data_IF_321909993698
#
_entry.id   IF_321909993698
#
_cell.length_a   1.000
_cell.length_b   1.000
_cell.length_c   1.000
_cell.angle_alpha   90.00
_cell.angle_beta   90.00
_cell.angle_gamma   90.00
#
_symmetry.space_group_name_H-M   'P 1'
#
loop_
_entity.id
_entity.type
_entity.pdbx_description
1 polymer ?
#
# COMPACT_ATOMS: atom_id res chain seq x y z
N UNK A 1 -19.41 3.64 -21.33
CA UNK A 1 -20.42 4.83 -20.19
C UNK A 1 -20.12 4.15 -19.05
N UNK A 2 -18.70 4.86 -18.45
CA UNK A 2 -18.38 4.44 -16.58
C UNK A 2 -19.97 4.34 -16.15
N UNK A 3 -20.68 3.09 -15.64
CA UNK A 3 -21.72 2.67 -14.71
C UNK A 3 -20.64 3.39 -13.30
N UNK A 4 -21.15 4.35 -12.55
CA UNK A 4 -20.97 4.54 -11.50
C UNK A 4 -21.40 3.41 -10.20
N UNK A 5 -20.23 2.79 -9.92
CA UNK A 5 -21.26 1.33 -9.16
C UNK A 5 -21.01 2.24 -7.62
N UNK A 6 -21.98 2.00 -6.77
CA UNK A 6 -22.15 2.38 -5.71
C UNK A 6 -21.20 1.45 -4.63
N UNK A 7 -20.65 1.49 -3.70
CA UNK A 7 -20.38 0.47 -2.63
C UNK A 7 -20.93 1.07 -0.97
N UNK A 8 -21.89 -0.33 -0.68
CA UNK A 8 -22.18 -0.73 0.65
C UNK A 8 -21.13 -0.99 1.58
N UNK A 9 -21.19 -0.30 2.47
CA UNK A 9 -19.98 -0.89 3.78
C UNK A 9 -20.79 -1.56 5.01
N UNK A 10 -20.76 -2.29 5.55
CA UNK A 10 -21.41 -2.74 6.33
C UNK A 10 -20.65 -2.33 7.99
N UNK A 11 -21.04 -1.00 8.84
CA UNK A 11 -20.06 -0.97 9.96
C UNK A 11 -21.33 -0.62 11.52
N UNK A 12 -22.11 -1.74 11.29
CA UNK A 12 -23.29 -1.67 12.58
C UNK A 12 -23.46 -2.81 13.40
N UNK A 13 -21.52 -3.46 13.65
CA UNK A 13 -21.42 -4.78 14.41
C UNK A 13 -20.95 -4.02 15.82
N UNK A 14 -21.12 -4.27 16.83
CA UNK A 14 -20.52 -4.02 18.23
C UNK A 14 -18.98 -4.28 18.44
N UNK A 15 -18.52 -4.95 17.61
CA UNK A 15 -17.25 -5.81 17.36
C UNK A 15 -16.51 -6.03 18.49
N UNK A 16 -17.23 -6.97 19.70
CA UNK A 16 -16.92 -7.47 21.22
C UNK A 16 -15.69 -8.23 21.08
N UNK A 17 -15.55 -9.09 20.17
CA UNK A 17 -14.19 -9.65 20.20
C UNK A 17 -12.90 -8.84 20.05
N UNK A 18 -13.21 -7.58 19.65
CA UNK A 18 -12.04 -6.49 19.14
C UNK A 18 -11.83 -5.49 20.33
N UNK A 19 -12.62 -5.08 20.55
CA UNK A 19 -13.00 -3.71 21.19
C UNK A 19 -13.31 -3.89 22.81
N UNK A 20 -14.20 -4.96 23.12
CA UNK A 20 -15.14 -5.19 24.42
C UNK A 20 -14.99 -4.56 25.23
N UNK A 21 -14.63 -3.20 25.51
CA UNK A 21 -14.45 -2.61 26.28
C UNK A 21 -15.12 -0.53 25.83
N UNK A 22 -16.29 -0.20 26.40
CA UNK A 22 -16.88 0.69 25.65
C UNK A 22 -16.14 2.01 26.00
N UNK A 23 -15.17 2.21 26.84
CA UNK A 23 -14.08 2.98 26.55
C UNK A 23 -13.25 3.20 25.13
N UNK A 24 -12.95 2.20 24.53
CA UNK A 24 -12.66 2.19 23.15
C UNK A 24 -13.55 2.46 22.44
N UNK A 25 -13.37 3.18 21.61
CA UNK A 25 -14.00 3.36 19.91
C UNK A 25 -14.61 2.43 19.20
N UNK A 26 -15.68 2.43 18.60
CA UNK A 26 -16.49 1.76 17.92
C UNK A 26 -15.91 0.71 17.07
N UNK A 27 -15.78 -0.23 16.64
CA UNK A 27 -15.31 -1.72 16.09
C UNK A 27 -14.63 -0.39 14.06
N UNK A 28 -15.50 0.04 14.02
CA UNK A 28 -15.55 1.21 12.82
C UNK A 28 -14.38 2.01 12.70
N UNK A 29 -14.13 2.57 13.59
CA UNK A 29 -13.57 3.32 14.63
C UNK A 29 -12.00 3.39 14.87
N UNK A 30 -11.86 1.61 15.10
CA UNK A 30 -10.62 1.38 15.69
C UNK A 30 -9.24 1.92 14.45
N UNK A 31 -8.55 2.07 15.19
CA UNK A 31 -6.70 2.46 14.57
C UNK A 31 -6.02 1.50 14.05
N UNK A 32 -6.01 1.55 12.49
CA UNK A 32 -4.85 0.80 11.99
C UNK A 32 -3.72 1.88 11.18
N UNK A 33 -2.80 1.91 11.57
CA UNK A 33 -1.57 2.49 11.45
C UNK A 33 -2.35 4.07 10.82
N UNK A 34 -3.00 5.02 11.21
CA UNK A 34 -2.91 6.44 11.07
C UNK A 34 -4.00 6.16 10.55
N UNK A 35 -5.05 5.63 10.06
CA UNK A 35 -6.45 5.57 9.96
C UNK A 35 -7.25 4.52 10.40
N UNK A 36 -8.15 4.75 10.55
CA UNK A 36 -9.63 3.83 11.27
C UNK A 36 -9.80 2.89 10.00
N UNK A 37 -10.50 1.79 10.75
CA UNK A 37 -10.90 0.38 10.11
C UNK A 37 -11.99 1.10 8.78
N UNK A 38 -12.88 1.40 8.93
CA UNK A 38 -13.83 1.83 7.96
C UNK A 38 -13.14 3.16 7.12
N UNK A 39 -12.52 3.82 7.45
CA UNK A 39 -11.76 5.24 6.65
C UNK A 39 -10.50 4.67 5.87
N UNK A 40 -10.34 3.12 6.49
CA UNK A 40 -9.17 2.20 5.42
C UNK A 40 -9.94 1.80 4.51
N UNK A 41 -11.90 1.21 4.88
CA UNK A 41 -12.17 0.68 3.82
C UNK A 41 -12.67 1.61 2.63
N UNK A 42 -12.99 2.89 3.16
CA UNK A 42 -13.78 3.38 2.36
C UNK A 42 -12.44 3.84 0.89
N UNK A 43 -10.77 4.61 1.46
CA UNK A 43 -10.42 4.53 0.58
C UNK A 43 -9.38 3.55 -0.18
N UNK A 44 -9.75 2.76 0.25
CA UNK A 44 -9.38 1.01 -0.40
C UNK A 44 -10.06 1.41 -1.49
N UNK A 45 -11.79 1.67 -1.29
CA UNK A 45 -12.38 1.46 -2.43
C UNK A 45 -12.51 2.72 -3.50
N UNK A 46 -12.03 3.55 -2.69
CA UNK A 46 -11.61 5.05 -3.44
C UNK A 46 -10.70 4.93 -4.14
N UNK A 47 -9.65 4.22 -3.96
CA UNK A 47 -8.41 3.85 -5.02
C UNK A 47 -8.80 2.91 -6.07
N UNK A 48 -9.60 2.29 -5.86
CA UNK A 48 -10.56 1.57 -6.98
C UNK A 48 -11.46 2.20 -7.23
N UNK A 49 -11.88 3.11 -7.76
CA UNK A 49 -12.45 4.21 -8.65
C UNK A 49 -13.57 4.33 -7.90
N UNK A 50 -13.97 4.13 -6.95
CA UNK A 50 -15.82 3.73 -5.88
C UNK A 50 -15.74 5.38 -5.36
N UNK A 51 -16.37 6.35 -5.65
CA UNK A 51 -16.82 7.40 -4.77
C UNK A 51 -18.11 7.67 -4.55
N UNK A 52 -18.92 6.58 -4.95
CA UNK A 52 -20.45 6.82 -3.98
C UNK A 52 -20.67 5.87 -2.76
N UNK A 53 -20.58 6.26 -1.61
CA UNK A 53 -20.61 5.00 -0.47
C UNK A 53 -21.93 5.27 0.44
N UNK A 54 -22.86 4.05 0.86
CA UNK A 54 -23.79 3.64 1.40
C UNK A 54 -23.42 2.99 2.71
N UNK A 55 -23.10 3.95 3.92
CA UNK A 55 -22.58 3.26 5.26
C UNK A 55 -22.96 2.77 5.98
N UNK A 56 -23.36 1.74 6.33
CA UNK A 56 -25.16 0.73 7.29
C UNK A 56 -24.41 1.15 8.86
N UNK A 57 -24.97 2.03 9.63
CA UNK A 57 -24.47 2.41 10.57
C UNK A 57 -25.36 1.60 11.87
N UNK A 58 -25.03 1.21 13.04
CA UNK A 58 -25.84 0.53 14.38
C UNK A 58 -25.30 1.11 15.36
N UNK A 59 -24.70 0.05 16.31
CA UNK A 59 -24.10 0.61 17.45
C UNK A 59 -23.02 1.53 17.52
N UNK A 60 -23.62 2.89 18.35
CA UNK A 60 -22.81 3.62 18.32
C UNK A 60 -22.90 4.49 17.14
N UNK A 61 -23.87 4.55 16.40
CA UNK A 61 -23.73 5.21 15.40
C UNK A 61 -23.65 6.80 14.83
N UNK A 62 -23.52 7.48 16.22
CA UNK A 62 -23.35 9.00 16.24
C UNK A 62 -21.59 9.29 16.45
N UNK A 63 -20.93 8.50 16.56
CA UNK A 63 -19.74 8.38 16.59
C UNK A 63 -18.82 8.76 15.50
N UNK A 64 -19.57 7.59 14.10
CA UNK A 64 -19.19 7.83 13.04
C UNK A 64 -20.11 8.82 11.80
N UNK A 65 -21.17 9.04 12.47
CA UNK A 65 -21.95 10.12 11.51
C UNK A 65 -21.00 11.33 12.08
N UNK A 66 -20.66 11.51 12.97
CA UNK A 66 -19.83 13.19 13.38
C UNK A 66 -18.78 13.54 12.24
N UNK A 67 -18.42 12.18 11.69
CA UNK A 67 -17.18 11.84 10.75
C UNK A 67 -17.40 12.54 9.35
N UNK A 68 -18.56 11.82 8.81
CA UNK A 68 -19.16 12.22 7.27
C UNK A 68 -18.78 12.81 6.82
N UNK A 69 -19.12 13.99 7.10
CA UNK A 69 -19.18 15.35 6.42
C UNK A 69 -17.18 16.36 6.33
N UNK A 70 -16.65 15.92 7.32
CA UNK A 70 -15.17 16.00 7.18
C UNK A 70 -14.48 15.14 5.89
N UNK A 71 -15.33 13.79 6.14
CA UNK A 71 -14.54 12.83 5.38
C UNK A 71 -15.41 13.22 3.35
N UNK A 72 -16.28 13.75 3.83
CA UNK A 72 -16.85 13.79 2.32
C UNK A 72 -15.80 15.18 1.49
N UNK A 73 -15.59 15.98 2.39
CA UNK A 73 -14.91 17.40 2.12
C UNK A 73 -13.44 16.85 1.98
N UNK A 74 -13.09 15.84 2.56
CA UNK A 74 -11.38 16.17 3.11
C UNK A 74 -11.31 14.83 1.72
N UNK A 75 -11.93 13.57 1.63
CA UNK A 75 -11.68 12.86 0.34
C UNK A 75 -12.65 12.87 -1.27
N UNK A 76 -13.49 13.88 -1.35
CA UNK A 76 -14.39 14.17 -2.40
C UNK A 76 -14.63 12.98 -2.75
N UNK A 77 -16.00 12.46 -2.00
CA UNK A 77 -16.69 11.46 -2.24
C UNK A 77 -18.08 11.91 -1.44
N UNK A 78 -18.94 10.97 -2.01
CA UNK A 78 -20.36 11.15 -1.31
C UNK A 78 -20.55 10.27 -0.39
N UNK A 79 -21.57 10.22 1.04
CA UNK A 79 -21.02 9.15 2.03
C UNK A 79 -23.13 9.21 2.30
N UNK A 80 -23.83 8.28 1.86
CA UNK A 80 -24.98 8.24 2.49
C UNK A 80 -25.62 7.48 3.97
N UNK A 81 -24.76 7.51 4.87
CA UNK A 81 -25.40 6.70 6.47
C UNK A 81 -26.72 6.39 5.84
N UNK A 82 -26.96 5.33 6.28
CA UNK A 82 -27.89 4.26 6.43
C UNK A 82 -28.33 3.60 8.14
N UNK A 83 -29.13 3.75 8.51
CA UNK A 83 -29.21 3.53 9.75
C UNK A 83 -30.20 1.86 9.55
N UNK A 84 -29.23 0.99 10.28
CA UNK A 84 -30.11 -0.37 10.87
C UNK A 84 -30.34 -0.28 12.38
N UNK A 85 -31.83 0.21 12.69
CA UNK A 85 -32.22 -0.15 13.75
C UNK A 85 -32.18 -1.82 14.04
N UNK A 86 -32.41 -2.57 13.47
CA UNK A 86 -32.59 -4.29 13.60
C UNK A 86 -31.07 -4.78 13.40
N UNK A 87 -29.96 -4.35 13.68
CA UNK A 87 -28.48 -4.48 13.60
C UNK A 87 -27.89 -6.13 14.67
N UNK A 88 -29.00 -6.00 15.30
CA UNK A 88 -28.84 -7.65 16.37
C UNK A 88 -29.52 -8.79 15.33
N UNK A 89 -29.96 -8.46 14.23
CA UNK A 89 -30.40 -9.54 13.94
C UNK A 89 -29.63 -10.22 12.76
N UNK A 90 -28.36 -9.82 12.81
CA UNK A 90 -26.97 -10.32 11.69
C UNK A 90 -26.80 -9.34 10.97
N UNK A 91 -25.64 -9.69 9.84
CA UNK A 91 -25.57 -8.50 8.64
C UNK A 91 -26.11 -8.70 7.87
N UNK A 92 -27.08 -9.54 7.19
CA UNK A 92 -28.27 -9.84 6.26
C UNK A 92 -29.17 -8.54 6.55
N UNK A 93 -29.37 -8.51 7.80
CA UNK A 93 -30.43 -7.20 7.76
C UNK A 93 -29.74 -5.64 7.93
N UNK A 94 -28.25 -5.83 8.09
CA UNK A 94 -27.68 -4.48 7.47
C UNK A 94 -27.40 -4.20 5.97
N UNK A 95 -27.81 -5.22 5.38
CA UNK A 95 -27.42 -4.89 3.86
C UNK A 95 -29.03 -4.66 3.12
N UNK A 96 -30.08 -5.13 3.81
CA UNK A 96 -31.29 -4.95 3.83
C UNK A 96 -31.92 -3.64 3.94
N UNK A 97 -30.94 -2.93 5.09
CA UNK A 97 -31.50 -1.53 5.52
C UNK A 97 -31.39 -0.74 4.19
N UNK A 98 -30.23 -1.01 2.98
CA UNK A 98 -29.96 -0.30 1.40
C UNK A 98 -31.07 -0.86 0.67
N UNK A 99 -32.34 -1.69 0.55
CA UNK A 99 -32.70 -1.85 -0.24
C UNK A 99 -33.48 -0.38 -0.68
N UNK A 100 -34.20 0.46 -0.14
CA UNK A 100 -34.40 1.55 -0.59
C UNK A 100 -34.11 2.53 -1.57
N UNK A 101 -32.72 2.35 -1.34
CA UNK A 101 -31.82 3.41 -2.00
C UNK A 101 -30.73 2.82 -3.29
N UNK A 102 -30.74 1.22 -3.41
CA UNK A 102 -30.11 0.73 -4.39
C UNK A 102 -31.27 -0.18 -5.36
N UNK A 103 -31.17 0.21 -6.35
CA UNK A 103 -31.77 -0.40 -7.73
C UNK A 103 -31.06 -0.81 -9.22
N UNK A 104 -29.88 -0.64 -8.37
CA UNK A 104 -28.84 -1.62 -9.47
C UNK A 104 -28.07 -2.02 -8.87
N UNK A 105 -26.72 -2.55 -9.73
CA UNK A 105 -25.37 -3.42 -9.12
C UNK A 105 -24.37 -2.82 -7.65
N UNK A 106 -24.25 -2.88 -6.87
CA UNK A 106 -23.37 -2.30 -6.03
C UNK A 106 -22.31 -3.45 -5.55
N UNK A 107 -21.11 -2.92 -5.12
CA UNK A 107 -20.48 -3.48 -4.20
C UNK A 107 -20.28 -3.33 -2.81
N UNK A 108 -20.06 -4.72 -2.06
CA UNK A 108 -20.76 -4.97 -0.60
C UNK A 108 -19.19 -5.25 0.08
N UNK A 109 -18.71 -4.49 1.01
CA UNK A 109 -18.01 -4.83 2.00
C UNK A 109 -18.27 -4.25 3.17
N UNK A 110 -17.44 -5.29 4.34
CA UNK A 110 -17.27 -5.13 5.73
C UNK A 110 -16.27 -4.17 6.01
N UNK A 111 -16.48 -3.33 6.97
CA UNK A 111 -15.76 -2.16 7.77
C UNK A 111 -14.52 -2.68 8.12
N UNK A 112 -14.31 -4.27 8.70
CA UNK A 112 -13.28 -4.50 9.54
C UNK A 112 -12.54 -5.23 8.76
N UNK A 113 -12.31 -5.64 7.48
CA UNK A 113 -11.78 -6.29 6.34
C UNK A 113 -10.64 -5.04 5.56
N UNK A 114 -9.17 -5.30 6.14
CA UNK A 114 -8.01 -5.06 5.43
C UNK A 114 -7.90 -6.32 3.59
N UNK A 115 -8.28 -5.25 2.93
CA UNK A 115 -7.80 -5.36 1.89
C UNK A 115 -6.69 -4.94 0.42
N UNK A 116 -6.54 -5.33 -0.24
CA UNK A 116 -5.42 -4.70 -1.32
C UNK A 116 -6.51 -3.89 -2.74
N UNK A 117 -6.79 -2.67 -2.89
CA UNK A 117 -7.21 -2.02 -3.82
C UNK A 117 -7.15 -2.68 -4.85
N UNK A 118 -6.45 -3.17 -5.70
CA UNK A 118 -6.94 -3.78 -7.11
C UNK A 118 -8.00 -4.95 -7.15
N UNK A 119 -7.97 -5.95 -5.76
CA UNK A 119 -9.31 -6.58 -5.83
C UNK A 119 -10.58 -6.46 -6.37
N UNK A 120 -10.78 -4.89 -6.04
CA UNK A 120 -12.11 -4.77 -6.30
C UNK A 120 -12.48 -4.39 -7.99
N UNK A 121 -11.11 -3.88 -8.79
CA UNK A 121 -11.58 -4.01 -10.29
C UNK A 121 -11.25 -5.59 -10.65
N UNK A 122 -10.37 -6.06 -9.97
CA UNK A 122 -10.37 -7.62 -10.80
C UNK A 122 -11.76 -8.30 -10.38
N UNK A 123 -12.43 -8.26 -9.00
CA UNK A 123 -13.98 -8.59 -8.75
C UNK A 123 -15.05 -7.66 -10.22
N UNK A 124 -14.76 -6.57 -10.17
CA UNK A 124 -15.48 -6.16 -11.32
C UNK A 124 -15.76 -6.78 -12.97
N UNK A 125 -14.60 -7.13 -13.24
CA UNK A 125 -14.26 -7.20 -13.96
C UNK A 125 -14.33 -8.61 -14.45
N UNK A 126 -13.80 -9.88 -13.67
CA UNK A 126 -14.24 -11.19 -14.08
C UNK A 126 -15.82 -11.62 -12.80
N UNK A 127 -16.28 -10.59 -12.06
CA UNK A 127 -17.97 -11.18 -11.75
C UNK A 127 -18.72 -10.27 -12.70
N UNK A 128 -18.63 -10.03 -13.97
CA UNK A 128 -19.39 -9.22 -14.58
C UNK A 128 -20.26 -9.88 -15.01
N UNK A 129 -21.37 -10.72 -14.78
CA UNK A 129 -22.36 -11.46 -14.60
C UNK A 129 -23.55 -10.85 -14.04
N UNK A 130 -24.42 -10.60 -15.21
CA UNK A 130 -25.81 -10.00 -14.24
C UNK A 130 -26.84 -10.89 -14.14
N UNK A 131 -27.06 -12.18 -14.72
CA UNK A 131 -27.28 -13.25 -13.87
C UNK A 131 -27.33 -13.72 -12.41
N UNK A 132 -26.08 -13.57 -12.11
CA UNK A 132 -24.98 -13.55 -10.29
C UNK A 132 -24.53 -12.81 -9.68
N UNK A 133 -24.28 -12.59 -8.46
CA UNK A 133 -23.98 -12.51 -7.54
C UNK A 133 -22.73 -12.62 -7.62
N UNK A 134 -21.40 -12.14 -7.42
CA UNK A 134 -20.03 -12.65 -7.44
C UNK A 134 -19.72 -12.33 -5.75
N UNK A 135 -18.44 -13.55 -5.12
CA UNK A 135 -17.99 -13.51 -4.11
C UNK A 135 -16.62 -13.40 -4.88
N UNK A 136 -15.51 -12.51 -4.07
CA UNK A 136 -14.32 -12.70 -3.99
C UNK A 136 -13.93 -13.73 -3.09
N UNK A 137 -12.99 -15.08 -3.72
CA UNK A 137 -12.54 -16.09 -2.65
C UNK A 137 -11.62 -16.27 -2.68
N UNK A 138 -10.83 -16.64 -1.35
CA UNK A 138 -9.56 -17.03 -1.37
C UNK A 138 -9.16 -18.54 -1.41
N UNK A 139 -8.57 -19.00 -2.31
CA UNK A 139 -8.31 -20.73 -2.40
C UNK A 139 -7.29 -20.66 -1.79
N UNK A 140 -6.11 -20.09 -1.13
CA UNK A 140 -5.31 -20.07 -0.51
C UNK A 140 -5.19 -20.31 1.15
N UNK A 141 -6.41 -21.04 1.26
CA UNK A 141 -6.99 -21.50 2.71
C UNK A 141 -5.70 -21.84 3.50
N UNK A 142 -4.77 -22.30 3.18
CA UNK A 142 -2.94 -22.16 4.08
C UNK A 142 -2.82 -20.83 4.72
N UNK A 143 -3.03 -19.60 4.11
CA UNK A 143 -2.53 -18.57 4.43
C UNK A 143 -3.36 -17.99 5.05
N UNK A 144 -4.43 -18.56 5.40
CA UNK A 144 -5.83 -17.56 6.08
C UNK A 144 -5.38 -17.91 7.77
N UNK A 145 -5.52 -16.54 8.10
CA UNK A 145 -5.34 -16.14 9.71
C UNK A 145 -5.83 -16.78 10.77
N UNK A 146 -7.41 -17.02 10.83
CA UNK A 146 -8.28 -17.98 11.35
C UNK A 146 -9.34 -18.41 10.68
N UNK A 147 -8.81 -19.79 10.23
CA UNK A 147 -9.50 -20.51 9.89
C UNK A 147 -10.41 -21.22 10.38
N UNK A 148 -10.61 -21.14 11.80
CA UNK A 148 -11.23 -21.89 12.64
C UNK A 148 -12.80 -21.35 12.16
N UNK A 149 -12.53 -19.81 12.56
CA UNK A 149 -14.34 -18.23 12.78
C UNK A 149 -14.01 -18.19 10.82
N UNK A 150 -12.97 -18.17 10.04
CA UNK A 150 -13.64 -18.21 8.65
C UNK A 150 -14.94 -18.71 7.88
N UNK A 151 -15.60 -17.86 7.42
CA UNK A 151 -16.22 -18.44 6.33
C UNK A 151 -16.10 -19.38 5.22
N UNK A 152 -16.77 -20.37 5.20
CA UNK A 152 -16.06 -21.43 4.23
C UNK A 152 -17.11 -21.64 2.88
N UNK A 153 -16.20 -21.61 1.90
CA UNK A 153 -17.10 -22.34 0.41
C UNK A 153 -16.66 -23.50 -0.05
N UNK A 154 -17.71 -23.85 -0.85
CA UNK A 154 -17.56 -25.15 -1.55
C UNK A 154 -17.58 -24.33 -3.23
N UNK A 155 -16.53 -24.47 -4.00
CA UNK A 155 -16.86 -23.52 -4.99
C UNK A 155 -16.50 -25.06 -6.69
N UNK A 156 -17.74 -25.24 -7.24
CA UNK A 156 -17.39 -26.07 -8.29
C UNK A 156 -17.74 -25.48 -9.49
N UNK A 157 -16.92 -25.25 -10.52
CA UNK A 157 -17.05 -24.99 -11.79
C UNK A 157 -17.49 -23.39 -12.48
N UNK A 158 -16.73 -22.80 -10.80
CA UNK A 158 -16.78 -21.13 -10.85
C UNK A 158 -17.89 -20.87 -10.03
N UNK A 159 -18.91 -21.52 -9.30
CA UNK A 159 -19.89 -21.17 -8.80
C UNK A 159 -19.93 -21.29 -7.64
N UNK A 160 -20.31 -20.91 -6.62
CA UNK A 160 -20.58 -21.15 -4.93
C UNK A 160 -21.71 -22.41 -4.97
N UNK A 161 -21.56 -23.02 -4.72
CA UNK A 161 -22.66 -24.47 -4.25
C UNK A 161 -23.20 -24.99 -2.71
N UNK A 162 -21.76 -24.13 -1.87
CA UNK A 162 -21.80 -23.92 -0.10
C UNK A 162 -21.40 -23.13 -0.10
N UNK A 163 -22.22 -22.45 1.51
CA UNK A 163 -21.50 -21.54 2.26
C UNK A 163 -21.87 -21.07 3.85
N UNK A 164 -20.84 -21.74 4.39
CA UNK A 164 -21.41 -21.47 6.12
C UNK A 164 -19.68 -21.78 6.76
N UNK A 165 -19.92 -21.59 8.18
CA UNK A 165 -18.94 -21.85 9.07
C UNK A 165 -18.29 -23.06 9.67
N UNK A 166 -19.63 -23.86 9.82
CA UNK A 166 -19.81 -25.51 9.58
C UNK A 166 -19.77 -25.92 8.31
N UNK A 167 -19.07 -26.16 7.30
CA UNK A 167 -18.59 -26.32 6.09
C UNK A 167 -17.34 -27.68 6.28
N UNK A 168 -17.59 -29.22 6.14
CA UNK A 168 -17.11 -29.95 6.26
C UNK A 168 -15.94 -29.96 5.31
N UNK A 169 -16.50 -29.96 4.07
CA UNK A 169 -16.04 -29.76 2.42
C UNK A 169 -16.21 -28.48 2.03
N UNK A 170 -14.77 -27.63 1.72
CA UNK A 170 -14.66 -26.33 1.37
C UNK A 170 -13.57 -26.60 0.44
N UNK A 171 -12.98 -25.60 -0.61
CA UNK A 171 -12.01 -25.56 -1.44
C UNK A 171 -11.77 -24.02 -1.57
N UNK A 172 -12.68 -23.00 -0.86
CA UNK A 172 -12.18 -21.73 -0.47
C UNK A 172 -12.46 -20.96 0.86
N UNK A 173 -12.36 -19.60 1.04
CA UNK A 173 -12.51 -19.09 1.88
C UNK A 173 -13.76 -17.76 1.46
N UNK A 174 -14.96 -17.46 2.75
CA UNK A 174 -15.47 -15.98 1.98
C UNK A 174 -14.64 -14.83 2.55
N UNK A 175 -14.00 -13.85 1.69
CA UNK A 175 -13.37 -12.83 1.88
C UNK A 175 -14.35 -11.36 2.19
N UNK A 176 -15.40 -11.38 2.45
CA UNK A 176 -16.49 -10.99 2.99
C UNK A 176 -16.23 -9.53 1.47
N UNK A 177 -15.93 -9.83 0.45
CA UNK A 177 -15.88 -8.77 -0.57
C UNK A 177 -16.75 -9.12 -1.81
N UNK A 178 -18.21 -8.71 -2.41
CA UNK A 178 -18.97 -9.04 -2.89
C UNK A 178 -19.51 -8.23 -4.22
N UNK A 179 -19.74 -8.38 -5.28
CA UNK A 179 -20.61 -7.88 -6.34
C UNK A 179 -21.69 -8.25 -6.18
N UNK A 180 -22.65 -7.46 -5.80
CA UNK A 180 -23.95 -7.70 -5.95
C UNK A 180 -24.77 -7.51 -6.45
N UNK A 181 -26.17 -7.52 -6.93
CA UNK A 181 -27.07 -7.01 -7.50
C UNK A 181 -28.37 -7.26 -6.63
N UNK A 182 -28.92 -6.30 -7.20
CA UNK A 182 -30.63 -5.84 -6.38
C UNK A 182 -31.15 -7.18 -6.01
N UNK A 183 -31.31 -8.41 -6.85
CA UNK A 183 -32.28 -9.85 -6.62
C UNK A 183 -31.41 -10.37 -5.04
N UNK A 184 -30.13 -9.84 -4.64
CA UNK A 184 -29.67 -10.66 -3.61
C UNK A 184 -30.68 -9.84 -2.34
N UNK A 185 -31.63 -8.75 -2.18
CA UNK A 185 -32.38 -8.45 -0.94
C UNK A 185 -33.80 -9.28 -1.38
N UNK A 186 -34.35 -9.98 -2.08
CA UNK A 186 -35.17 -11.02 -2.08
C UNK A 186 -34.63 -12.36 -1.45
N UNK A 187 -33.45 -13.18 -2.04
CA UNK A 187 -32.57 -13.59 -0.96
C UNK A 187 -32.12 -13.68 0.86
N UNK A 188 -32.07 -12.78 0.61
CA UNK A 188 -31.80 -12.33 2.19
C UNK A 188 -33.31 -12.38 3.07
N UNK A 189 -34.25 -11.65 2.48
CA UNK A 189 -35.65 -11.72 2.99
C UNK A 189 -35.94 -13.17 3.43
N UNK A 190 -35.91 -14.01 2.09
CA UNK A 190 -36.06 -15.28 2.19
C UNK A 190 -35.22 -16.21 3.24
N UNK A 191 -34.09 -15.74 2.94
CA UNK A 191 -33.55 -16.25 4.63
C UNK A 191 -33.63 -16.24 5.83
N UNK A 192 -33.98 -14.72 5.96
CA UNK A 192 -34.14 -13.95 7.37
C UNK A 192 -35.81 -14.80 7.96
N UNK A 193 -36.55 -15.07 6.96
CA UNK A 193 -38.09 -16.06 6.92
C UNK A 193 -37.98 -17.13 7.34
N UNK A 194 -36.74 -18.02 6.95
CA UNK A 194 -35.99 -19.15 7.49
C UNK A 194 -35.56 -19.20 8.75
N UNK A 195 -35.31 -17.97 9.56
CA UNK A 195 -34.29 -17.63 10.81
C UNK A 195 -32.77 -17.48 10.87
N UNK A 196 -32.41 -17.90 9.29
CA UNK A 196 -30.91 -17.45 9.06
C UNK A 196 -31.16 -15.50 8.65
N UNK A 197 -30.63 -14.94 9.77
CA UNK A 197 -30.72 -13.41 9.39
C UNK A 197 -28.65 -12.82 8.81
N UNK A 198 -28.20 -14.25 8.60
CA UNK A 198 -26.95 -14.01 8.08
C UNK A 198 -27.22 -13.43 6.65
N UNK A 199 -25.62 -12.73 5.85
CA UNK A 199 -25.49 -12.42 4.77
C UNK A 199 -25.14 -13.98 4.50
N UNK A 200 -24.68 -15.10 4.81
CA UNK A 200 -24.17 -16.14 4.41
C UNK A 200 -25.81 -16.83 3.95
N UNK A 201 -26.56 -16.71 4.85
CA UNK A 201 -27.94 -17.32 5.00
C UNK A 201 -28.69 -16.79 3.23
N UNK A 202 -28.08 -15.59 2.89
CA UNK A 202 -29.04 -14.98 1.33
C UNK A 202 -28.07 -15.66 0.31
N UNK A 203 -26.93 -15.54 0.70
CA UNK A 203 -25.95 -16.36 -0.28
C UNK A 203 -26.19 -17.59 -0.44
N UNK A 204 -26.68 -18.32 0.53
CA UNK A 204 -26.65 -19.58 0.54
C UNK A 204 -28.16 -19.66 -0.49
N UNK A 205 -29.14 -19.40 0.04
CA UNK A 205 -30.41 -19.15 -0.78
C UNK A 205 -30.30 -18.60 -2.66
N UNK A 206 -29.27 -17.64 -2.95
CA UNK A 206 -28.51 -18.15 -4.39
C UNK A 206 -27.96 -19.01 -4.77
N UNK A 207 -27.27 -19.98 -3.98
CA UNK A 207 -26.33 -21.03 -4.06
C UNK A 207 -27.36 -21.61 -4.68
N UNK A 208 -28.46 -22.15 -4.17
CA UNK A 208 -29.18 -23.32 -4.24
C UNK A 208 -30.03 -22.85 -5.80
N UNK A 209 -30.47 -21.46 -6.18
CA UNK A 209 -30.16 -21.08 -7.95
C UNK A 209 -29.71 -20.90 -8.40
N UNK A 210 -28.36 -21.09 -8.14
CA UNK A 210 -26.86 -20.79 -9.10
C UNK A 210 -27.40 -19.81 -9.60
N UNK A 211 -26.93 -18.75 -8.33
CA UNK A 211 -26.60 -16.83 -8.75
C UNK A 211 -26.03 -16.50 -8.43
N UNK A 212 -25.07 -17.21 -7.54
CA UNK A 212 -23.47 -16.53 -6.59
C UNK A 212 -22.41 -17.64 -7.67
N UNK A 213 -21.27 -16.53 -8.37
CA UNK A 213 -20.16 -17.22 -8.48
C UNK A 213 -18.95 -16.40 -7.43
N UNK A 214 -18.07 -17.34 -7.59
CA UNK A 214 -16.26 -17.31 -6.88
C UNK A 214 -15.64 -16.85 -7.98
N UNK A 215 -14.79 -15.85 -7.68
CA UNK A 215 -14.02 -14.84 -7.97
C UNK A 215 -12.61 -15.33 -7.07
N UNK A 216 -11.59 -15.86 -7.78
CA UNK A 216 -10.44 -16.04 -7.06
C UNK A 216 -9.95 -14.43 -6.55
N UNK A 217 -9.16 -14.88 -5.34
CA UNK A 217 -8.38 -13.36 -5.20
C UNK A 217 -6.99 -13.47 -5.75
N UNK A 218 -6.84 -14.97 -5.94
CA UNK A 218 -5.14 -14.67 -7.17
C UNK A 218 -4.22 -14.29 -5.66
N UNK A 219 -2.78 -13.27 -6.11
CA UNK A 219 -1.79 -13.59 -5.06
C UNK A 219 -2.38 -12.36 -4.12
N UNK A 220 -3.17 -11.96 -4.11
CA UNK A 220 -3.52 -10.20 -3.37
C UNK A 220 -3.93 -10.48 -2.02
N UNK A 221 -3.82 -9.45 -1.24
CA UNK A 221 -4.26 -9.89 0.11
C UNK A 221 -5.66 -9.66 0.86
N UNK A 222 -6.05 -10.05 1.88
CA UNK A 222 -7.48 -10.01 2.02
C UNK A 222 -7.02 -10.14 3.91
N UNK A 223 -7.70 -9.73 4.97
CA UNK A 223 -7.66 -10.30 5.92
C UNK A 223 -9.10 -8.91 6.88
N UNK A 224 -9.60 -10.36 7.88
CA UNK A 224 -10.77 -9.71 8.76
C UNK A 224 -10.32 -9.41 9.89
N UNK A 225 -9.94 -8.18 10.61
CA UNK A 225 -9.97 -7.65 12.04
C UNK A 225 -11.25 -8.15 12.88
N UNK A 226 -10.92 -9.24 13.48
CA UNK A 226 -11.85 -9.06 14.65
C UNK A 226 -11.47 -9.46 16.40
N UNK A 227 -10.15 -10.03 16.27
CA UNK A 227 -9.37 -10.04 17.55
C UNK A 227 -8.17 -9.39 18.11
N UNK A 228 -7.66 -8.79 18.62
CA UNK A 228 -6.78 -8.04 18.67
C UNK A 228 -5.20 -8.58 18.48
N UNK A 229 -5.40 -10.26 18.74
CA UNK A 229 -4.16 -10.99 17.37
C UNK A 229 -4.32 -10.60 16.12
N UNK A 230 -5.55 -10.77 15.53
CA UNK A 230 -5.96 -9.98 13.77
C UNK A 230 -5.58 -8.61 13.30
N UNK A 231 -5.95 -7.78 14.33
CA UNK A 231 -5.82 -6.74 14.29
C UNK A 231 -4.02 -6.01 14.52
N UNK A 232 -2.98 -6.69 15.02
CA UNK A 232 -1.81 -6.94 15.10
C UNK A 232 -0.78 -7.64 14.02
N UNK A 233 -1.68 -8.54 13.44
CA UNK A 233 -1.19 -9.64 12.12
C UNK A 233 -1.97 -8.43 10.79
N UNK A 234 -2.42 -7.50 10.87
CA UNK A 234 -3.22 -6.39 10.29
C UNK A 234 -2.19 -5.64 10.14
N UNK A 235 -1.77 -4.99 11.44
CA UNK A 235 -0.56 -3.89 11.45
C UNK A 235 0.91 -4.42 10.21
N UNK A 236 1.16 -5.82 10.70
CA UNK A 236 2.31 -6.57 9.95
C UNK A 236 2.28 -6.80 8.70
N UNK A 237 0.79 -7.40 8.30
CA UNK A 237 0.18 -7.56 6.51
C UNK A 237 0.53 -5.88 6.32
N UNK A 238 -0.01 -4.91 6.40
CA UNK A 238 0.07 -3.73 5.56
C UNK A 238 1.10 -2.83 5.35
N UNK A 239 2.27 -3.28 6.79
CA UNK A 239 3.83 -2.65 6.85
C UNK A 239 4.66 -3.36 5.44
N UNK A 240 4.57 -4.89 5.67
CA UNK A 240 4.60 -5.68 4.30
C UNK A 240 4.33 -5.07 2.90
N UNK A 241 3.12 -4.68 2.55
CA UNK A 241 2.43 -4.87 1.79
C UNK A 241 3.00 -2.96 1.10
N UNK A 242 3.37 -2.19 2.25
CA UNK A 242 4.07 -0.96 1.50
C UNK A 242 5.55 -1.16 1.20
N UNK A 243 6.11 -2.08 1.29
CA UNK A 243 7.27 -2.65 0.63
C UNK A 243 6.79 -3.20 -0.60
N UNK A 244 7.41 -2.06 -1.65
CA UNK A 244 7.06 -2.69 -3.04
C UNK A 244 7.82 -3.65 -3.56
N UNK A 245 7.58 -4.99 -3.47
CA UNK A 245 8.47 -5.82 -4.08
C UNK A 245 8.77 -5.80 -5.57
N UNK A 246 10.53 -5.57 -5.73
CA UNK A 246 11.36 -5.33 -6.71
C UNK A 246 11.81 -4.05 -7.53
N UNK A 247 11.24 -2.84 -6.75
CA UNK A 247 11.72 -1.50 -6.79
C UNK A 247 13.07 -1.40 -6.23
N UNK A 248 13.16 -2.08 -5.09
CA UNK A 248 14.30 -1.87 -3.61
C UNK A 248 15.54 -2.21 -4.53
N UNK A 249 16.65 -1.77 -4.60
CA UNK A 249 18.26 -2.15 -4.50
C UNK A 249 18.48 -2.96 -3.41
N UNK A 250 19.54 -3.56 -3.06
CA UNK A 250 20.44 -4.42 -2.26
C UNK A 250 20.08 -3.59 -0.95
N UNK A 251 20.58 -2.61 -0.47
CA UNK A 251 20.78 -2.14 0.53
C UNK A 251 19.32 -2.22 1.29
N UNK A 252 18.58 -1.58 0.25
CA UNK A 252 16.95 -1.51 0.63
C UNK A 252 16.19 -2.73 1.36
N UNK A 253 16.57 -3.43 0.57
CA UNK A 253 15.80 -4.69 0.93
C UNK A 253 16.37 -5.61 2.05
N UNK A 254 18.16 -5.68 2.63
CA UNK A 254 18.51 -6.45 3.32
C UNK A 254 18.63 -5.37 4.65
N UNK A 255 18.85 -3.84 4.51
CA UNK A 255 19.24 -2.98 5.62
C UNK A 255 17.98 -1.72 5.87
N UNK A 256 17.62 -0.78 5.20
CA UNK A 256 17.37 0.28 5.54
C UNK A 256 15.40 -0.30 5.42
N UNK A 257 14.89 -1.01 4.72
CA UNK A 257 13.73 -1.38 4.99
C UNK A 257 12.88 -1.83 6.50
N UNK A 258 14.03 -3.01 7.42
CA UNK A 258 14.32 -3.33 8.27
C UNK A 258 13.94 -2.03 9.54
N UNK A 259 14.82 -0.59 9.18
CA UNK A 259 14.60 0.41 10.06
C UNK A 259 13.37 1.44 9.70
N UNK A 260 12.99 1.65 7.81
CA UNK A 260 12.54 2.46 7.54
C UNK A 260 10.66 1.98 7.99
N UNK A 261 10.43 0.88 7.92
CA UNK A 261 8.96 0.41 8.30
C UNK A 261 8.53 0.61 9.50
N UNK A 262 9.45 0.23 10.90
CA UNK A 262 9.40 0.68 11.75
C UNK A 262 9.05 2.12 12.17
N UNK A 263 9.96 3.03 10.94
CA UNK A 263 9.90 4.25 11.52
C UNK A 263 8.27 4.43 11.34
N UNK A 264 7.99 4.42 9.81
CA UNK A 264 6.90 4.29 8.97
C UNK A 264 5.69 4.59 10.05
N UNK A 265 5.99 3.37 10.88
CA UNK A 265 5.02 2.72 11.63
C UNK A 265 4.87 3.54 12.66
N UNK A 266 5.84 4.28 13.43
CA UNK A 266 5.27 5.38 14.59
C UNK A 266 4.88 6.50 13.65
N UNK A 267 5.70 6.88 12.93
CA UNK A 267 5.06 8.51 11.60
C UNK A 267 3.85 8.51 12.15
N UNK A 268 3.33 7.20 11.22
CA UNK A 268 1.76 7.04 10.98
C UNK A 268 0.80 7.13 12.16
N UNK A 269 1.13 6.41 12.88
CA UNK A 269 0.32 6.26 14.65
C UNK A 269 0.48 8.17 15.10
N UNK A 270 1.39 8.65 14.60
CA UNK A 270 1.49 9.94 14.82
C UNK A 270 1.06 11.57 14.17
N UNK A 271 0.61 11.12 12.68
CA UNK A 271 0.65 11.64 11.75
C UNK A 271 -0.80 12.46 12.27
N UNK A 272 -1.91 11.80 13.06
CA UNK A 272 -2.88 12.80 13.03
C UNK A 272 -2.80 14.03 14.55
N UNK A 273 -1.62 13.61 15.17
CA UNK A 273 -1.62 14.59 15.79
C UNK A 273 -0.52 15.75 15.27
N UNK A 274 0.45 15.11 14.89
CA UNK A 274 1.46 16.14 14.19
C UNK A 274 1.04 16.76 12.57
N UNK A 275 -0.08 16.59 11.76
CA UNK A 275 -0.11 16.79 10.43
C UNK A 275 0.97 16.83 9.82
N UNK A 276 2.15 15.73 9.76
CA UNK A 276 3.02 15.13 9.09
C UNK A 276 2.80 14.79 7.10
N UNK A 277 2.85 15.43 7.08
CA UNK A 277 3.10 14.70 5.35
C UNK A 277 3.94 14.05 4.25
N UNK A 278 3.76 13.04 3.86
CA UNK A 278 4.86 12.41 2.92
C UNK A 278 5.96 13.17 2.67
N UNK A 279 5.35 14.53 1.89
CA UNK A 279 6.03 15.84 1.07
C UNK A 279 7.21 16.21 2.27
N UNK A 280 6.67 16.36 3.99
CA UNK A 280 7.38 16.89 4.61
C UNK A 280 8.47 15.85 5.17
N UNK A 281 8.19 14.37 5.20
CA UNK A 281 9.60 13.30 5.02
C UNK A 281 10.68 13.56 4.63
N UNK A 282 9.69 13.48 3.21
CA UNK A 282 10.90 13.65 1.90
C UNK A 282 11.80 14.95 2.37
N UNK A 283 11.57 16.59 2.62
CA UNK A 283 12.10 17.09 2.97
C UNK A 283 13.28 17.24 3.90
N UNK A 284 12.66 16.34 5.22
CA UNK A 284 12.78 16.12 6.54
C UNK A 284 14.51 15.21 5.79
N UNK A 285 14.16 14.35 5.19
CA UNK A 285 15.17 13.09 4.67
C UNK A 285 16.45 14.25 3.70
N UNK A 286 15.75 15.22 2.89
CA UNK A 286 16.74 15.99 2.17
C UNK A 286 17.55 16.93 2.75
N UNK A 287 17.24 17.28 4.07
CA UNK A 287 17.82 18.24 4.67
C UNK A 287 18.88 17.02 5.87
N UNK A 288 18.46 16.14 5.87
CA UNK A 288 19.33 15.59 6.74
C UNK A 288 20.52 15.00 6.21
N UNK A 289 20.30 14.69 4.73
CA UNK A 289 21.66 14.86 3.58
C UNK A 289 22.43 15.79 3.72
N UNK A 290 21.55 16.93 3.39
CA UNK A 290 22.35 17.99 3.10
C UNK A 290 23.30 18.56 4.02
N UNK A 291 22.51 18.25 5.22
CA UNK A 291 23.72 18.38 6.75
C UNK A 291 24.99 17.62 6.79
N UNK A 292 24.53 16.08 6.20
CA UNK A 292 26.10 15.33 5.87
C UNK A 292 26.57 16.04 4.77
N UNK A 293 26.29 16.04 3.40
CA UNK A 293 26.72 17.06 2.56
C UNK A 293 27.65 18.03 3.36
N UNK A 294 27.81 18.87 3.73
CA UNK A 294 28.04 20.33 4.08
C UNK A 294 29.27 19.71 5.44
N UNK A 295 28.90 18.59 6.29
CA UNK A 295 30.11 18.10 7.28
C UNK A 295 31.09 17.65 6.17
N UNK A 296 31.14 17.15 5.29
CA UNK A 296 32.22 16.64 4.30
C UNK A 296 33.20 17.75 4.23
N UNK A 297 33.11 18.95 3.94
CA UNK A 297 33.60 20.43 4.22
C UNK A 297 34.77 19.72 5.25
N UNK A 298 34.67 19.34 6.18
CA UNK A 298 35.72 19.83 7.47
C UNK A 298 36.62 18.82 7.00
N UNK A 299 36.61 17.61 7.15
CA UNK A 299 38.11 16.74 6.35
C UNK A 299 38.26 16.28 7.64
N UNK A 300 37.78 16.34 8.94
CA UNK A 300 38.54 15.48 10.02
C UNK A 300 37.76 14.52 10.18
N UNK A 301 38.25 13.63 10.96
CA UNK A 301 37.60 11.75 10.76
C UNK A 301 36.40 11.97 11.39
N UNK A 302 36.09 12.36 12.71
CA UNK A 302 35.00 12.55 13.16
C UNK A 302 33.67 13.29 12.30
N UNK A 303 34.00 14.36 11.94
CA UNK A 303 33.22 15.43 10.75
C UNK A 303 32.64 14.18 9.88
N UNK A 304 33.69 13.69 8.88
CA UNK A 304 33.39 12.98 7.96
C UNK A 304 32.36 11.41 8.02
N UNK A 305 33.21 10.96 9.51
CA UNK A 305 32.56 9.85 9.70
C UNK A 305 30.67 9.93 10.03
N UNK A 306 30.69 11.54 10.88
CA UNK A 306 29.29 12.42 10.80
C UNK A 306 28.32 12.34 10.00
N UNK A 307 29.14 12.64 8.63
CA UNK A 307 28.58 13.02 7.62
C UNK A 307 28.08 12.12 6.78
N UNK A 308 28.26 10.54 6.86
CA UNK A 308 28.03 9.40 6.36
C UNK A 308 27.36 8.88 7.35
N UNK A 309 27.36 8.81 8.23
CA UNK A 309 25.93 8.63 8.82
C UNK A 309 24.89 8.96 9.08
N UNK A 310 24.71 10.52 8.60
CA UNK A 310 23.51 11.52 8.35
C UNK A 310 23.42 11.13 6.72
N UNK A 311 23.74 10.35 6.18
CA UNK A 311 23.45 10.53 4.58
C UNK A 311 23.30 8.95 4.68
N UNK A 312 23.31 8.41 5.47
CA UNK A 312 22.96 6.97 5.81
C UNK A 312 21.43 6.76 6.20
N UNK A 313 21.49 7.61 7.93
CA UNK A 313 20.21 7.87 7.78
C UNK A 313 18.68 8.56 7.11
N UNK A 314 19.66 9.52 6.21
CA UNK A 314 18.90 10.12 5.43
C UNK A 314 18.15 9.19 4.41
N UNK A 315 19.28 8.49 3.31
CA UNK A 315 18.69 7.07 2.92
C UNK A 315 17.35 6.32 3.54
N UNK A 316 17.55 6.28 4.74
CA UNK A 316 16.32 5.31 5.51
C UNK A 316 15.35 5.85 5.91
N UNK A 317 15.15 7.16 6.59
CA UNK A 317 14.53 8.29 6.21
C UNK A 317 13.28 8.57 4.84
N UNK A 318 13.95 8.81 3.87
CA UNK A 318 13.91 8.90 2.54
C UNK A 318 13.17 7.67 2.17
N UNK A 319 13.11 6.50 2.42
CA UNK A 319 12.20 5.47 2.13
C UNK A 319 10.79 5.08 3.11
N UNK A 320 10.54 6.19 3.66
CA UNK A 320 9.10 6.37 4.98
C UNK A 320 8.35 7.12 4.16
N UNK A 321 8.67 7.73 3.29
CA UNK A 321 7.84 9.54 2.79
C UNK A 321 6.74 8.24 1.72
N UNK A 322 7.15 6.78 0.70
CA UNK A 322 6.41 6.41 -0.26
C UNK A 322 5.76 5.21 0.91
N UNK A 323 6.35 5.35 1.90
CA UNK A 323 5.59 3.71 3.05
C UNK A 323 4.55 4.60 3.41
N UNK A 324 4.54 5.82 3.95
CA UNK A 324 3.36 6.80 4.77
C UNK A 324 2.74 7.04 3.65
N UNK A 325 2.62 7.34 2.57
CA UNK A 325 1.77 7.93 1.63
C UNK A 325 1.06 6.65 1.16
N UNK A 326 1.69 5.37 1.08
CA UNK A 326 0.70 4.37 0.91
C UNK A 326 0.09 3.67 1.93
N UNK A 327 0.28 3.46 3.33
CA UNK A 327 -0.49 3.50 3.81
C UNK A 327 -1.72 4.37 4.55
N UNK A 328 -1.39 6.18 3.82
CA UNK A 328 -2.25 6.99 4.25
C UNK A 328 -2.83 7.34 3.37
N UNK A 329 -3.18 6.22 1.71
CA UNK A 329 -3.53 6.86 0.83
C UNK A 329 -3.12 8.30 0.35
N UNK A 330 -2.14 9.00 0.46
CA UNK A 330 -1.88 9.88 0.12
C UNK A 330 -0.30 10.18 -0.87
N UNK A 331 -0.70 9.10 -1.76
CA UNK A 331 0.19 8.86 -3.17
C UNK A 331 -0.25 10.05 -4.08
N UNK A 332 0.96 10.72 -4.25
CA UNK A 332 0.53 11.84 -5.29
C UNK A 332 1.97 12.00 -6.96
N UNK A 333 1.23 12.35 -8.26
CA UNK A 333 2.51 12.67 -9.00
C UNK A 333 3.24 13.51 -8.43
N UNK A 334 2.57 14.89 -7.94
CA UNK A 334 3.44 15.50 -7.28
C UNK A 334 4.71 14.95 -6.19
N UNK A 335 4.45 14.30 -5.10
CA UNK A 335 4.99 13.77 -4.28
C UNK A 335 6.21 13.07 -4.57
N UNK A 336 6.14 12.60 -5.98
CA UNK A 336 6.98 10.83 -6.88
C UNK A 336 7.74 12.05 -7.61
N UNK A 337 7.47 12.86 -7.89
CA UNK A 337 8.44 14.03 -8.56
C UNK A 337 9.21 15.14 -7.79
N UNK A 338 8.44 15.28 -6.91
CA UNK A 338 9.30 15.99 -5.87
C UNK A 338 10.88 15.32 -5.09
N UNK A 339 10.05 14.41 -4.75
CA UNK A 339 11.28 12.65 -4.08
C UNK A 339 12.27 12.97 -4.65
N UNK A 340 11.72 12.52 -5.96
CA UNK A 340 12.90 12.32 -7.38
C UNK A 340 13.86 13.41 -7.34
N UNK A 341 13.27 14.75 -7.26
CA UNK A 341 14.12 16.11 -7.43
C UNK A 341 14.94 15.76 -6.37
N UNK A 342 14.38 16.16 -5.13
CA UNK A 342 15.25 15.95 -4.01
C UNK A 342 16.60 15.17 -4.40
N UNK A 343 16.14 13.58 -4.09
CA UNK A 343 17.05 12.79 -4.64
C UNK A 343 18.33 13.53 -5.41
N UNK A 344 18.65 14.07 -6.60
CA UNK A 344 18.92 14.39 -7.45
C UNK A 344 20.17 15.76 -6.77
N UNK A 345 19.56 16.57 -6.21
CA UNK A 345 19.82 17.92 -5.23
C UNK A 345 21.30 17.11 -3.89
N UNK A 346 20.48 16.21 -3.46
CA UNK A 346 21.07 15.26 -2.47
C UNK A 346 22.32 15.30 -2.84
N UNK A 347 22.29 13.89 -4.30
CA UNK A 347 23.44 13.31 -4.80
C UNK A 347 24.31 14.00 -5.29
N UNK A 348 23.90 15.59 -5.70
CA UNK A 348 24.63 16.29 -5.84
C UNK A 348 25.18 17.07 -5.17
N UNK A 349 24.93 17.58 -3.73
CA UNK A 349 25.52 18.30 -2.96
C UNK A 349 26.17 17.23 -2.51
N UNK A 350 26.32 15.88 -1.95
CA UNK A 350 27.39 15.16 -1.33
C UNK A 350 28.41 14.91 -2.51
N UNK A 351 28.53 14.35 -3.55
CA UNK A 351 29.80 15.04 -4.21
C UNK A 351 30.55 15.51 -4.40
N UNK A 352 29.60 17.09 -4.25
CA UNK A 352 30.26 18.08 -4.11
C UNK A 352 30.82 18.27 -3.00
N UNK A 353 30.58 18.52 -1.51
CA UNK A 353 31.03 17.86 -0.26
C UNK A 353 32.38 17.31 0.06
N UNK A 354 31.68 16.12 -0.81
CA UNK A 354 32.88 15.12 -0.68
C UNK A 354 33.86 15.61 -1.55
N UNK A 355 33.77 16.03 -3.07
CA UNK A 355 35.15 16.80 -3.81
C UNK A 355 35.57 17.85 -3.13
N UNK A 356 35.12 18.94 -2.72
CA UNK A 356 35.47 19.85 -2.38
C UNK A 356 36.23 19.20 -0.88
N UNK A 357 35.80 18.59 -0.40
CA UNK A 357 36.38 18.14 1.28
C UNK A 357 38.22 17.29 0.96
N UNK A 358 37.94 17.36 -0.29
CA UNK A 358 39.54 16.14 -0.77
C UNK A 358 39.93 17.20 -1.17
N UNK A 359 39.58 18.13 -2.09
CA UNK A 359 40.64 18.80 -2.64
C UNK A 359 40.73 20.02 -1.68
N UNK A 360 40.51 20.24 -0.79
CA UNK A 360 41.27 20.78 0.09
C UNK A 360 42.31 20.46 0.76
N UNK A 361 42.27 18.78 1.25
CA UNK A 361 43.62 18.28 1.41
C UNK A 361 44.64 18.31 0.05
N UNK A 362 44.18 18.06 -0.88
CA UNK A 362 44.77 17.97 -2.52
C UNK A 362 44.40 18.88 -3.46
N UNK A 363 45.03 19.70 -3.09
CA UNK A 363 44.35 21.01 -4.27
C UNK A 363 44.78 20.72 -5.81
N UNK A 364 44.28 19.78 -6.47
CA UNK A 364 44.68 19.76 -7.59
C UNK A 364 43.38 19.45 -8.47
N UNK A 365 43.37 20.41 -9.89
CA UNK A 365 42.29 19.99 -11.00
C UNK A 365 41.23 18.96 -11.20
N UNK A 366 42.40 17.87 -11.09
CA UNK A 366 41.75 16.08 -10.84
C UNK A 366 40.98 15.63 -9.83
N UNK A 367 41.01 16.71 -9.31
CA UNK A 367 40.04 15.80 -8.14
C UNK A 367 38.63 16.10 -8.22
N UNK A 368 38.54 17.28 -8.70
CA UNK A 368 37.44 17.81 -9.73
C UNK A 368 36.81 17.10 -10.64
N UNK A 369 37.76 16.78 -11.81
CA UNK A 369 37.42 16.05 -12.82
C UNK A 369 36.90 14.32 -12.13
N UNK A 370 37.16 13.90 -11.21
CA UNK A 370 37.05 12.70 -10.76
C UNK A 370 35.45 13.06 -10.28
N UNK A 371 35.06 13.83 -9.16
CA UNK A 371 33.92 14.11 -8.67
C UNK A 371 32.63 14.68 -9.58
N UNK A 372 33.43 15.25 -10.93
CA UNK A 372 31.92 15.70 -11.79
C UNK A 372 32.13 14.54 -12.31
N UNK A 373 32.86 13.19 -12.95
CA UNK A 373 32.75 12.21 -13.65
C UNK A 373 31.99 11.33 -12.41
N UNK A 374 32.08 11.65 -11.12
CA UNK A 374 30.84 10.60 -10.25
C UNK A 374 29.41 11.50 -10.09
N UNK A 375 29.31 12.29 -10.59
CA UNK A 375 28.36 13.24 -10.27
C UNK A 375 27.76 12.98 -11.56
N UNK A 376 28.09 13.03 -12.76
CA UNK A 376 27.93 12.60 -14.16
C UNK A 376 26.73 11.28 -14.47
N UNK A 377 27.75 10.14 -14.01
CA UNK A 377 27.50 8.64 -13.54
C UNK A 377 25.96 9.06 -12.95
N UNK A 378 25.83 9.54 -11.87
CA UNK A 378 24.42 9.02 -10.89
C UNK A 378 23.96 10.19 -11.26
N UNK A 379 23.68 11.37 -11.98
CA UNK A 379 22.49 12.07 -12.81
C UNK A 379 21.75 11.17 -13.83
N UNK A 380 23.00 10.87 -14.84
CA UNK A 380 22.22 10.14 -15.88
C UNK A 380 22.30 8.36 -15.76
N UNK A 381 22.44 8.04 -14.66
CA UNK A 381 22.12 6.67 -14.49
C UNK A 381 20.43 6.41 -13.88
N UNK A 382 20.13 7.73 -13.11
CA UNK A 382 18.87 8.34 -13.12
C UNK A 382 17.54 8.87 -13.94
N UNK A 383 18.40 9.38 -15.14
CA UNK A 383 17.97 9.81 -16.18
C UNK A 383 17.98 9.14 -17.08
N UNK A 384 18.70 8.52 -17.54
CA UNK A 384 18.45 6.96 -18.60
C UNK A 384 17.16 5.90 -18.42
N UNK A 385 17.09 5.77 -16.82
CA UNK A 385 16.53 4.82 -16.32
C UNK A 385 14.95 5.11 -16.47
N UNK A 386 14.78 6.68 -16.50
CA UNK A 386 13.45 7.59 -16.60
C UNK A 386 13.28 7.72 -18.01
N UNK A 387 14.23 8.01 -19.09
CA UNK A 387 14.30 8.50 -20.67
C UNK A 387 13.61 6.96 -21.05
N UNK A 388 14.09 6.23 -20.82
CA UNK A 388 13.73 4.37 -21.34
C UNK A 388 12.33 3.96 -20.93
N UNK A 389 11.82 4.28 -19.75
CA UNK A 389 10.38 4.44 -19.41
C UNK A 389 9.80 5.38 -20.13
N UNK A 390 10.08 6.55 -20.17
CA UNK A 390 9.07 7.41 -21.28
C UNK A 390 9.43 6.72 -22.75
N UNK A 391 10.26 6.18 -23.02
CA UNK A 391 9.97 6.00 -24.64
C UNK A 391 9.42 4.49 -25.11
N UNK A 392 9.65 3.61 -24.18
CA UNK A 392 9.64 2.15 -24.64
C UNK A 392 8.29 1.99 -23.68
N UNK A 393 7.57 3.10 -22.94
CA UNK A 393 6.66 2.57 -22.21
C UNK A 393 6.60 1.55 -21.04
N UNK A 394 7.97 1.01 -20.94
CA UNK A 394 8.08 -0.25 -19.98
C UNK A 394 9.63 0.12 -19.12
N UNK A 395 9.26 0.09 -18.07
CA UNK A 395 10.36 -0.51 -16.95
C UNK A 395 11.61 -1.19 -17.39
N UNK A 396 13.02 -0.14 -17.32
CA UNK A 396 14.28 -0.99 -17.78
C UNK A 396 14.75 -2.58 -16.86
N UNK A 397 14.35 -3.14 -17.75
CA UNK A 397 14.42 -4.90 -17.33
C UNK A 397 15.59 -5.41 -16.26
N UNK A 398 15.41 -5.65 -15.16
CA UNK A 398 15.72 -6.11 -14.24
C UNK A 398 17.12 -6.59 -14.30
N UNK A 399 18.68 -6.92 -13.98
CA UNK A 399 19.49 -7.27 -13.83
C UNK A 399 20.34 -6.90 -12.45
N UNK A 400 21.08 -7.82 -12.02
CA UNK A 400 22.31 -7.55 -11.00
C UNK A 400 23.11 -6.01 -11.20
N UNK A 401 22.92 -5.55 -12.56
CA UNK A 401 23.55 -4.01 -12.82
C UNK A 401 22.69 -2.92 -12.39
N UNK A 402 21.38 -3.17 -12.42
CA UNK A 402 20.62 -2.12 -12.41
C UNK A 402 20.46 -2.21 -10.52
N UNK A 403 20.15 -3.05 -10.17
CA UNK A 403 20.26 -3.12 -8.55
C UNK A 403 21.48 -2.31 -8.30
N UNK A 404 22.74 -2.63 -8.60
CA UNK A 404 24.24 -2.06 -8.30
C UNK A 404 24.18 -0.96 -8.64
N UNK A 405 23.19 -0.36 -9.68
CA UNK A 405 23.53 1.14 -9.96
C UNK A 405 22.43 1.88 -8.67
N UNK A 406 21.57 1.20 -8.43
CA UNK A 406 20.74 2.19 -7.64
C UNK A 406 21.33 3.16 -6.44
N UNK A 407 20.48 3.55 -5.81
CA UNK A 407 20.78 4.91 -4.99
C UNK A 407 21.09 4.58 -3.86
N UNK A 408 20.23 3.51 -3.07
CA UNK A 408 20.71 3.44 -1.78
C UNK A 408 21.97 2.10 -1.55
N UNK A 409 22.44 1.91 -2.62
CA UNK A 409 23.74 0.72 -2.57
C UNK A 409 24.89 2.48 -2.56
N UNK A 410 24.92 3.13 -3.55
CA UNK A 410 25.49 4.52 -3.63
C UNK A 410 25.66 4.97 -2.14
N UNK A 411 24.62 5.46 -1.34
CA UNK A 411 24.57 6.30 -0.45
C UNK A 411 25.26 5.53 0.51
N UNK A 412 25.06 3.87 1.04
CA UNK A 412 25.46 3.34 1.66
C UNK A 412 27.02 2.86 1.48
N UNK A 413 27.39 2.94 0.04
CA UNK A 413 28.79 2.92 -0.38
C UNK A 413 30.10 4.23 0.55
N UNK A 414 29.14 5.10 0.00
CA UNK A 414 29.42 6.46 0.65
C UNK A 414 29.83 6.62 2.36
N UNK A 415 28.68 5.87 2.93
CA UNK A 415 28.96 5.99 4.45
C UNK A 415 30.38 5.16 4.91
N UNK A 416 30.19 3.73 3.57
CA UNK A 416 31.11 3.40 4.30
C UNK A 416 32.52 3.86 4.24
N UNK A 417 32.52 4.19 2.79
CA UNK A 417 33.50 5.11 2.41
C UNK A 417 34.33 6.18 3.65
N UNK A 418 33.07 6.85 4.05
CA UNK A 418 33.54 7.71 4.96
C UNK A 418 33.62 6.99 6.50
N UNK A 419 33.17 5.69 6.56
CA UNK A 419 33.86 5.66 7.88
C UNK A 419 35.43 4.45 7.42
N UNK A 420 35.76 4.30 6.73
CA UNK A 420 36.93 4.09 6.43
C UNK A 420 38.18 5.40 6.16
N UNK A 421 37.32 6.16 6.08
CA UNK A 421 38.54 8.06 5.81
C UNK A 421 38.68 7.60 4.09
N UNK A 422 38.33 6.52 3.50
CA UNK A 422 37.82 7.08 1.99
C UNK A 422 36.57 7.59 1.02
N UNK A 423 36.29 8.14 1.94
CA UNK A 423 34.78 9.03 1.11
C UNK A 423 34.69 8.92 -0.22
N UNK A 424 35.80 10.11 -0.45
CA UNK A 424 36.53 10.31 -2.15
C UNK A 424 36.53 9.42 -3.08
N UNK A 425 37.25 8.29 -2.89
CA UNK A 425 37.97 6.91 -3.56
C UNK A 425 36.31 6.33 -3.06
N UNK A 426 35.40 5.99 -2.46
CA UNK A 426 33.93 5.21 -2.65
C UNK A 426 33.09 6.18 -3.50
N UNK A 427 33.38 7.35 -3.78
CA UNK A 427 32.32 8.28 -4.67
C UNK A 427 32.52 8.02 -6.35
N UNK A 428 33.98 7.99 -6.36
CA UNK A 428 34.65 7.35 -7.49
C UNK A 428 34.05 5.84 -8.42
N UNK A 429 34.67 5.41 -6.85
CA UNK A 429 34.12 3.65 -7.18
C UNK A 429 32.41 3.62 -7.93
N UNK A 430 31.73 4.24 -7.27
CA UNK A 430 30.31 4.20 -7.11
C UNK A 430 29.63 5.12 -8.57
N UNK A 431 30.55 6.36 -8.45
CA UNK A 431 30.67 6.57 -9.96
C UNK A 431 30.82 6.03 -11.21
N UNK A 432 31.99 5.14 -11.29
CA UNK A 432 32.25 4.35 -12.07
C UNK A 432 31.33 3.26 -12.69
N UNK A 433 31.22 2.46 -11.22
CA UNK A 433 29.59 1.40 -11.33
C UNK A 433 28.94 2.09 -12.22
N UNK A 434 28.01 3.39 -11.82
CA UNK A 434 26.93 3.62 -12.47
C UNK A 434 27.40 4.18 -14.03
N UNK A 435 28.35 4.67 -14.09
CA UNK A 435 28.74 4.78 -15.70
C UNK A 435 28.73 2.87 -16.47
N UNK A 436 29.50 2.48 -16.07
CA UNK A 436 29.23 0.77 -16.22
C UNK A 436 27.72 0.69 -16.33
N UNK A 437 26.95 0.75 -15.83
CA UNK A 437 25.40 0.47 -15.70
C UNK A 437 24.50 1.10 -16.62
N UNK A 438 24.96 2.16 -17.03
CA UNK A 438 24.62 3.17 -18.11
C UNK A 438 25.15 2.47 -19.40
N UNK A 439 26.28 2.10 -19.75
CA UNK A 439 27.34 1.80 -21.09
C UNK A 439 26.57 0.09 -21.25
N UNK A 440 26.24 -0.70 -20.60
CA UNK A 440 25.38 -1.97 -20.30
C UNK A 440 24.30 -1.57 -20.67
N UNK A 441 22.85 -0.81 -20.00
CA UNK A 441 21.76 -0.88 -20.68
C UNK A 441 21.31 0.01 -22.04
N UNK A 442 22.42 0.57 -22.54
CA UNK A 442 22.79 1.53 -23.82
C UNK A 442 22.94 0.23 -24.66
N UNK A 443 24.32 -0.33 -24.45
CA UNK A 443 24.70 -1.66 -25.03
C UNK A 443 23.13 -2.99 -25.55
N UNK A 444 22.60 -3.29 -24.02
CA UNK A 444 21.10 -3.65 -24.36
C UNK A 444 20.24 -3.48 -25.63
N UNK A 445 19.96 -1.94 -25.49
CA UNK A 445 19.18 -1.62 -26.42
C UNK A 445 19.59 -1.46 -27.65
N UNK A 446 20.99 -0.98 -27.80
CA UNK A 446 21.75 -0.86 -29.39
C UNK A 446 21.64 -2.32 -30.07
N UNK A 447 21.47 -3.58 -29.24
CA UNK A 447 21.51 -4.73 -30.21
C UNK A 447 20.16 -4.97 -30.27
N UNK A 448 19.04 -4.31 -30.27
CA UNK A 448 17.70 -5.12 -30.25
C UNK A 448 17.71 -6.05 -29.69
N UNK A 449 18.50 -6.38 -28.37
CA UNK A 449 17.92 -7.32 -27.42
C UNK A 449 17.30 -6.85 -26.51
N UNK A 450 15.92 -6.17 -27.32
CA UNK A 450 14.25 -6.57 -26.82
C UNK A 450 13.78 -7.65 -25.99
N UNK A 451 14.08 -7.10 -24.44
CA UNK A 451 13.77 -8.32 -23.91
C UNK A 451 12.17 -8.89 -24.11
N UNK A 452 12.49 -10.10 -24.81
CA UNK A 452 11.52 -10.76 -25.48
C UNK A 452 11.08 -11.36 -23.74
N UNK A 453 10.69 -11.05 -22.78
CA UNK A 453 9.74 -11.60 -21.64
C UNK A 453 8.05 -11.84 -22.38
N UNK A 454 7.98 -12.69 -23.30
CA UNK A 454 6.29 -13.59 -23.17
C UNK A 454 6.13 -13.73 -22.06
#
# INVERSE_FOLDING_TARGET
MNVKLPAVILAAGRGERLSGDEKKPPKPLTPVLGLTLLERAILSCKEAGIEEFFIVLGYRKEAVESLIAEWETKYRISITPVENQSWLKGNGSSVLACSPYLSSSFLLIMCDHLFAPQVIPHLITEGNDKGACSLLVDRRIARVFDREDATRVQVNDGRITAIGKGLEQYNGIDTGIFLCRPFLFDALREAQAGVDGSLSGGIRCLAEQGRIRAVDLGEDFWLDVDTPQALKHGRKLLLRHTVKANEDGFIAEWFNRCLSIRLSAWLVTHIRATRLTPNAISLASFLIVLLGAFLFIFTSYAATLAAGILVQIGSIVDGCDGEVARLTFKKSRFGAWLDTLLDRFSDSAVATGITYGFWRLYPTPWVWVGGIFALAGFLLSSYTKKEYALRYEESVPRDVWVKLAKRDLRLFALFLGAAFGYPYFALLAVGLLSHLGIGRLFWKVYRGEECAGR
#
